data_IF_443893172785
#
_entry.id   IF_443893172785
#
_cell.length_a   1.000
_cell.length_b   1.000
_cell.length_c   1.000
_cell.angle_alpha   90.00
_cell.angle_beta   90.00
_cell.angle_gamma   90.00
#
_symmetry.space_group_name_H-M   'P 1'
#
loop_
_entity.id
_entity.type
_entity.pdbx_description
1 polymer ?
#
# COMPACT_ATOMS: atom_id res chain seq x y z
N UNK A 1 -15.84 3.50 -18.62
CA UNK A 1 -15.47 3.56 -16.85
C UNK A 1 -16.05 4.12 -16.13
N UNK A 2 -17.24 3.56 -15.23
CA UNK A 2 -17.85 4.21 -14.19
C UNK A 2 -17.31 4.94 -12.98
N UNK A 3 -17.26 6.77 -13.22
CA UNK A 3 -16.49 6.88 -11.93
C UNK A 3 -17.06 6.36 -10.57
N UNK A 4 -16.00 5.77 -9.82
CA UNK A 4 -16.96 5.12 -8.22
C UNK A 4 -17.61 6.75 -7.88
N UNK A 5 -18.86 5.95 -6.96
CA UNK A 5 -19.32 6.47 -6.11
C UNK A 5 -18.79 6.94 -5.04
N UNK A 6 -19.21 8.07 -3.87
CA UNK A 6 -18.67 8.69 -2.66
C UNK A 6 -18.27 7.45 -1.87
N UNK A 7 -19.87 6.92 -2.05
CA UNK A 7 -19.87 6.06 -1.11
C UNK A 7 -18.93 4.54 -1.34
N UNK A 8 -18.44 4.29 -2.34
CA UNK A 8 -17.72 3.31 -3.03
C UNK A 8 -16.10 4.00 -2.39
N UNK A 9 -16.03 5.27 -2.77
CA UNK A 9 -14.77 5.77 -2.58
C UNK A 9 -14.58 5.54 -0.61
N UNK A 10 -15.03 6.07 0.07
CA UNK A 10 -15.22 6.05 1.10
C UNK A 10 -14.86 4.78 2.07
N UNK A 11 -15.67 3.78 1.47
CA UNK A 11 -15.65 2.19 1.96
C UNK A 11 -14.33 1.88 1.07
N UNK A 12 -13.71 2.13 -0.05
CA UNK A 12 -12.21 2.07 0.02
C UNK A 12 -11.33 2.26 0.88
N UNK A 13 -11.45 3.28 1.15
CA UNK A 13 -10.48 4.01 2.13
C UNK A 13 -10.71 3.07 3.77
N UNK A 14 -11.60 2.77 4.30
CA UNK A 14 -11.62 2.28 5.47
C UNK A 14 -11.29 0.86 5.30
N UNK A 15 -10.62 0.44 3.84
CA UNK A 15 -10.09 -0.98 3.78
C UNK A 15 -8.46 -0.82 2.80
N UNK A 16 -8.26 -0.26 2.24
CA UNK A 16 -7.56 -0.45 1.46
C UNK A 16 -5.92 0.10 1.74
N UNK A 17 -5.72 0.93 3.10
CA UNK A 17 -5.15 1.92 3.58
C UNK A 17 -4.13 1.09 4.74
N UNK A 18 -5.06 0.54 5.15
CA UNK A 18 -4.70 -0.80 6.87
C UNK A 18 -3.46 -1.32 6.76
N UNK A 19 -2.64 -1.35 5.95
CA UNK A 19 -1.22 -1.73 6.12
C UNK A 19 -0.39 -0.51 5.84
N UNK A 20 -0.70 0.69 6.37
CA UNK A 20 -0.13 2.00 6.43
C UNK A 20 -0.62 3.23 7.22
N UNK A 21 -1.76 2.75 7.86
CA UNK A 21 -2.31 3.28 9.34
C UNK A 21 -2.57 2.45 10.07
N UNK A 22 -3.26 2.50 11.61
CA UNK A 22 -3.55 2.20 12.19
C UNK A 22 -4.79 0.79 11.90
N UNK A 23 -4.51 -0.14 11.69
CA UNK A 23 -5.75 -0.89 11.21
C UNK A 23 -6.92 -0.82 11.80
N UNK A 24 -7.79 -0.87 10.66
CA UNK A 24 -9.50 -0.56 11.42
C UNK A 24 -10.00 0.50 11.94
N UNK A 25 -8.88 1.97 12.38
CA UNK A 25 -9.04 3.12 12.68
C UNK A 25 -9.81 4.18 11.80
N UNK A 26 -10.28 3.83 10.24
CA UNK A 26 -10.48 4.28 9.09
C UNK A 26 -12.06 4.30 9.75
N UNK A 27 -12.69 5.58 9.69
CA UNK A 27 -14.01 5.59 10.39
C UNK A 27 -14.99 6.51 9.74
N UNK A 28 -15.70 6.18 8.79
CA UNK A 28 -16.64 7.07 8.07
C UNK A 28 -17.92 7.71 9.49
N UNK A 29 -17.88 9.16 8.96
CA UNK A 29 -18.70 10.08 10.01
C UNK A 29 -19.53 10.65 9.46
N UNK A 30 -19.33 11.40 8.78
CA UNK A 30 -20.44 12.32 7.68
C UNK A 30 -20.07 11.57 5.84
N UNK A 31 -21.46 11.29 5.50
CA UNK A 31 -21.05 10.96 4.13
C UNK A 31 -23.04 11.59 3.84
N UNK A 32 -22.46 13.14 2.93
CA UNK A 32 -23.65 14.14 1.82
C UNK A 32 -23.45 13.83 0.50
N UNK A 33 -24.04 12.98 0.25
CA UNK A 33 -24.43 12.44 -1.41
C UNK A 33 -24.97 13.77 -2.27
N UNK A 34 -25.59 14.90 -1.19
CA UNK A 34 -26.07 16.12 -2.25
C UNK A 34 -25.02 16.83 -2.50
N UNK A 35 -24.12 17.47 -1.29
CA UNK A 35 -23.01 18.06 -1.42
C UNK A 35 -22.11 17.37 -2.03
N UNK A 36 -21.82 16.07 -2.20
CA UNK A 36 -20.72 15.21 -2.84
C UNK A 36 -19.40 14.96 -1.70
N UNK A 37 -19.61 15.32 -0.21
CA UNK A 37 -18.77 15.66 0.80
C UNK A 37 -19.22 14.03 1.69
N UNK A 38 -17.88 13.91 1.59
CA UNK A 38 -17.74 12.61 2.30
C UNK A 38 -16.78 13.07 3.84
N UNK A 39 -16.71 12.54 5.63
CA UNK A 39 -15.69 12.84 6.26
C UNK A 39 -15.46 11.59 7.18
N UNK A 40 -14.23 10.94 7.36
CA UNK A 40 -14.08 10.02 7.85
C UNK A 40 -12.21 10.43 8.81
N UNK A 41 -12.38 10.29 10.22
CA UNK A 41 -11.15 9.95 10.58
C UNK A 41 -10.39 8.75 10.47
N UNK A 42 -9.12 8.54 10.95
CA UNK A 42 -7.91 7.60 10.86
C UNK A 42 -7.03 8.17 11.55
N UNK A 43 -6.25 6.85 12.10
CA UNK A 43 -4.88 7.08 12.56
C UNK A 43 -3.96 6.49 12.39
N UNK A 44 -3.11 7.12 12.62
CA UNK A 44 -1.48 7.19 11.64
C UNK A 44 -0.52 6.25 12.60
N UNK A 45 0.38 5.06 12.11
CA UNK A 45 1.18 4.29 12.59
C UNK A 45 1.88 5.29 13.99
N UNK A 46 2.13 6.80 13.21
CA UNK A 46 2.91 7.53 14.76
C UNK A 46 2.19 7.84 15.65
N UNK A 47 0.96 7.65 16.18
CA UNK A 47 0.09 7.75 16.81
C UNK A 47 -0.47 9.35 16.76
N UNK A 48 -1.26 9.81 15.47
CA UNK A 48 -2.27 11.21 15.00
C UNK A 48 -2.62 10.45 14.47
N UNK A 49 -4.36 11.00 15.38
CA UNK A 49 -5.43 10.84 15.02
C UNK A 49 -5.82 11.93 14.02
N UNK A 50 -6.30 12.02 13.00
CA UNK A 50 -6.85 12.87 11.62
C UNK A 50 -8.08 13.04 11.23
N UNK A 51 -8.54 13.73 10.38
CA UNK A 51 -9.74 14.06 9.82
C UNK A 51 -9.88 14.48 8.44
N UNK A 52 -10.05 13.70 7.71
CA UNK A 52 -10.17 13.58 6.22
C UNK A 52 -11.52 14.28 5.86
N UNK A 53 -11.36 15.17 4.84
CA UNK A 53 -13.00 15.18 4.09
C UNK A 53 -12.33 14.75 2.89
N UNK A 54 -13.24 14.31 1.68
CA UNK A 54 -13.15 13.79 0.95
C UNK A 54 -14.41 14.74 0.05
N UNK A 55 -13.82 14.76 -0.92
CA UNK A 55 -15.21 15.33 -2.07
C UNK A 55 -14.33 15.99 -3.72
N UNK A 56 -14.98 16.97 -4.21
CA UNK A 56 -14.61 17.55 -5.88
C UNK A 56 -13.23 17.93 -5.94
N UNK A 57 -12.57 18.28 -4.50
CA UNK A 57 -11.06 19.08 -4.81
C UNK A 57 -10.21 18.03 -4.06
N UNK A 58 -10.68 16.54 -4.23
CA UNK A 58 -10.06 15.28 -3.42
C UNK A 58 -9.89 15.38 -2.23
N UNK A 59 -8.89 15.12 -1.51
CA UNK A 59 -8.60 15.06 -0.22
C UNK A 59 -7.94 15.85 0.93
N UNK A 60 -8.51 16.29 1.68
CA UNK A 60 -8.15 17.51 2.77
C UNK A 60 -8.17 17.11 4.03
N UNK A 61 -7.06 17.53 4.85
CA UNK A 61 -6.92 17.24 6.33
C UNK A 61 -8.13 18.59 7.03
N UNK A 62 -9.37 17.91 7.63
CA UNK A 62 -9.56 19.76 8.64
C UNK A 62 -9.03 19.72 9.74
N UNK A 63 -8.74 18.36 10.64
CA UNK A 63 -8.58 18.63 11.96
C UNK A 63 -7.85 17.21 12.16
N UNK A 64 -6.77 17.45 13.48
CA UNK A 64 -5.62 16.32 14.12
C UNK A 64 -5.89 16.32 15.46
N UNK A 65 -5.52 15.17 16.01
CA UNK A 65 -5.10 14.99 17.59
C UNK A 65 -4.01 14.00 17.65
N UNK A 66 -2.88 14.09 18.12
CA UNK A 66 -1.57 13.77 18.61
C UNK A 66 -2.34 12.68 19.79
N UNK A 67 -2.00 11.17 19.91
CA UNK A 67 -2.74 10.43 20.84
C UNK A 67 -1.58 10.23 22.04
N UNK A 68 -0.13 10.66 21.52
CA UNK A 68 0.91 10.87 22.15
C UNK A 68 2.36 11.76 22.25
N UNK A 69 2.99 11.40 22.57
CA UNK A 69 4.40 12.45 22.93
C UNK A 69 5.34 11.86 22.38
N UNK A 70 5.46 11.05 21.70
CA UNK A 70 6.84 10.50 21.19
C UNK A 70 7.26 11.08 20.11
N UNK A 71 8.96 11.40 20.44
CA UNK A 71 9.50 11.97 18.91
C UNK A 71 8.63 11.48 17.59
N UNK A 72 8.31 10.99 16.98
CA UNK A 72 7.58 10.33 16.06
C UNK A 72 6.36 11.10 15.77
N UNK A 73 5.23 10.82 16.77
CA UNK A 73 3.92 11.02 16.76
C UNK A 73 4.07 13.06 16.39
N UNK A 74 4.99 13.94 17.00
CA UNK A 74 5.58 14.88 17.00
C UNK A 74 6.19 15.54 15.74
N UNK A 75 7.16 14.66 14.89
CA UNK A 75 7.56 14.75 13.59
C UNK A 75 6.25 14.74 12.77
N UNK A 76 5.18 13.47 12.68
CA UNK A 76 3.65 13.75 12.03
C UNK A 76 3.41 14.59 12.04
N UNK A 77 3.36 14.56 13.41
CA UNK A 77 2.16 16.43 13.95
C UNK A 77 2.43 17.56 12.96
N UNK A 78 4.07 17.87 13.08
CA UNK A 78 4.54 18.95 12.08
C UNK A 78 3.88 18.82 10.88
N UNK A 79 4.14 17.50 10.37
CA UNK A 79 3.75 17.95 8.77
C UNK A 79 2.26 17.79 8.80
N UNK A 80 1.57 16.86 9.34
CA UNK A 80 -0.06 17.14 9.56
C UNK A 80 -0.28 18.97 9.49
N UNK A 81 0.22 19.58 10.23
CA UNK A 81 0.23 21.08 10.23
C UNK A 81 0.16 21.59 9.30
N UNK A 82 1.61 21.60 8.66
CA UNK A 82 1.95 22.07 7.68
C UNK A 82 1.23 22.24 6.06
N UNK A 83 0.41 20.65 6.28
CA UNK A 83 -0.73 20.46 5.17
C UNK A 83 -2.14 20.18 5.62
N UNK A 84 -2.39 21.13 6.74
CA UNK A 84 -3.73 21.37 7.34
C UNK A 84 -4.57 22.06 6.19
N UNK A 85 -5.53 21.46 5.62
CA UNK A 85 -6.81 22.19 4.56
C UNK A 85 -6.26 22.39 3.37
N UNK A 86 -4.74 21.88 2.75
CA UNK A 86 -4.23 21.43 1.41
C UNK A 86 -5.16 20.27 1.45
N UNK A 87 -5.80 20.78 0.09
CA UNK A 87 -6.47 19.55 -0.80
C UNK A 87 -5.07 18.97 -1.60
N UNK A 88 -5.30 17.10 -1.40
CA UNK A 88 -4.39 16.49 -2.39
C UNK A 88 -5.58 15.48 -3.50
N UNK A 89 -4.53 15.26 -4.73
CA UNK A 89 -5.42 14.56 -5.50
C UNK A 89 -6.16 13.25 -5.10
N UNK A 90 -4.87 12.87 -4.67
CA UNK A 90 -5.02 11.18 -3.82
C UNK A 90 -4.67 10.67 -2.35
N UNK A 91 -5.71 10.09 -2.07
CA UNK A 91 -5.48 9.45 -0.43
C UNK A 91 -3.40 8.73 0.01
N UNK A 92 -3.67 8.25 -1.04
CA UNK A 92 -1.90 7.69 -0.93
C UNK A 92 -0.70 9.35 -1.09
N UNK A 93 -1.48 10.26 -1.82
CA UNK A 93 -0.67 11.71 -1.46
C UNK A 93 -0.47 12.20 -0.26
N UNK A 94 -1.90 12.36 0.01
CA UNK A 94 -2.03 12.49 1.24
C UNK A 94 -1.09 12.32 2.38
N UNK A 95 -1.49 10.58 2.42
CA UNK A 95 -0.88 9.84 3.31
C UNK A 95 0.86 9.93 3.25
N UNK A 96 1.19 9.71 2.23
CA UNK A 96 2.86 9.73 1.85
C UNK A 96 3.59 11.44 2.12
N UNK A 97 3.08 12.01 2.33
CA UNK A 97 3.24 13.54 3.16
C UNK A 97 3.56 13.63 4.40
N UNK A 98 2.28 12.87 4.90
CA UNK A 98 2.38 13.18 6.43
C UNK A 98 2.65 12.03 6.98
N UNK A 99 2.58 10.86 6.87
CA UNK A 99 3.31 9.66 7.55
C UNK A 99 4.48 9.11 7.62
N UNK A 100 5.69 9.48 7.54
CA UNK A 100 6.76 8.46 7.27
C UNK A 100 6.75 7.16 7.55
N UNK A 101 6.03 6.60 8.51
CA UNK A 101 6.10 5.19 8.37
C UNK A 101 4.95 4.38 7.46
N UNK A 102 3.56 5.36 6.83
CA UNK A 102 3.10 5.13 5.86
C UNK A 102 3.67 5.00 4.36
N UNK A 103 4.66 6.16 4.25
CA UNK A 103 5.80 6.22 3.07
C UNK A 103 6.54 4.82 3.02
N UNK A 104 6.99 4.15 4.00
CA UNK A 104 8.06 3.29 4.53
C UNK A 104 7.07 2.11 4.07
N UNK A 105 6.26 1.98 4.67
CA UNK A 105 4.83 0.49 4.33
C UNK A 105 4.88 0.14 2.76
N UNK A 106 4.51 1.40 2.34
CA UNK A 106 4.17 1.53 1.14
C UNK A 106 5.49 1.29 0.19
N UNK A 107 6.85 1.51 -0.11
CA UNK A 107 7.85 1.12 -0.25
C UNK A 107 8.06 -0.36 -0.04
N UNK A 108 8.06 -0.58 0.78
CA UNK A 108 7.73 -1.84 1.30
C UNK A 108 6.78 -2.76 0.21
N UNK A 109 5.84 -2.41 0.28
CA UNK A 109 4.76 -3.92 -1.02
C UNK A 109 5.19 -3.34 -2.16
N UNK A 110 5.56 -2.43 -2.41
CA UNK A 110 6.01 -2.15 -4.22
C UNK A 110 7.15 -2.84 -4.64
N UNK A 111 8.43 -3.05 -3.26
CA UNK A 111 9.14 -4.23 -3.45
C UNK A 111 9.01 -5.50 -3.14
N UNK A 112 8.45 -5.73 -2.25
CA UNK A 112 7.67 -7.11 -2.52
C UNK A 112 6.46 -7.67 -3.86
N UNK A 113 5.94 -6.53 -4.54
CA UNK A 113 5.57 -7.24 -5.75
C UNK A 113 6.26 -6.83 -6.78
N UNK A 114 7.32 -6.43 -6.56
CA UNK A 114 8.01 -6.56 -7.91
C UNK A 114 9.14 -8.03 -7.78
N UNK A 115 9.37 -8.38 -6.27
CA UNK A 115 10.30 -9.15 -6.12
C UNK A 115 9.46 -11.00 -6.26
N UNK A 116 7.77 -10.67 -6.34
CA UNK A 116 7.08 -11.39 -6.60
C UNK A 116 6.49 -11.99 -8.29
N UNK A 117 6.96 -10.98 -9.48
CA UNK A 117 7.56 -11.65 -10.43
C UNK A 117 7.88 -12.43 -10.79
N UNK A 118 8.14 -13.75 -10.57
CA UNK A 118 8.57 -14.56 -11.39
C UNK A 118 8.71 -15.03 -12.73
N UNK A 119 9.92 -14.64 -13.71
CA UNK A 119 9.85 -15.11 -15.04
C UNK A 119 8.50 -15.82 -15.49
N UNK A 120 7.35 -15.65 -15.92
CA UNK A 120 6.05 -15.97 -16.77
C UNK A 120 7.21 -16.24 -18.39
N UNK A 121 7.74 -17.37 -18.05
CA UNK A 121 8.44 -17.87 -19.37
C UNK A 121 7.35 -19.56 -19.39
N UNK A 122 6.38 -19.48 -20.18
CA UNK A 122 5.57 -20.23 -20.59
C UNK A 122 5.89 -19.94 -22.15
N UNK A 123 6.08 -21.12 -23.55
CA UNK A 123 5.84 -22.41 -23.23
C UNK A 123 6.43 -22.74 -24.79
N UNK A 124 7.17 -24.23 -25.25
CA UNK A 124 6.56 -24.66 -26.35
C UNK A 124 7.92 -26.12 -26.06
N UNK A 125 6.65 -27.35 -26.46
CA UNK A 125 7.19 -28.58 -26.22
C UNK A 125 7.81 -29.19 -27.81
N UNK A 126 7.94 -30.40 -27.85
CA UNK A 126 8.24 -31.29 -28.97
C UNK A 126 9.24 -31.31 -29.83
N UNK A 127 10.35 -31.82 -30.22
CA UNK A 127 10.24 -33.66 -30.90
C UNK A 127 11.63 -34.19 -30.94
N UNK A 128 12.02 -35.07 -29.78
CA UNK A 128 11.95 -36.55 -30.57
C UNK A 128 13.31 -36.54 -30.80
N UNK A 129 13.46 -38.48 -30.41
CA UNK A 129 14.90 -39.35 -30.96
C UNK A 129 15.62 -39.58 -29.84
N UNK A 130 15.72 -40.84 -29.10
CA UNK A 130 16.64 -41.84 -29.00
C UNK A 130 17.60 -42.08 -30.32
N UNK A 131 18.87 -42.27 -30.29
CA UNK A 131 19.11 -43.92 -30.70
C UNK A 131 20.22 -44.42 -29.33
N UNK A 132 20.17 -45.80 -28.69
CA UNK A 132 20.74 -46.68 -28.41
C UNK A 132 22.58 -47.15 -29.25
N UNK A 133 23.21 -47.41 -28.62
CA UNK A 133 24.21 -48.20 -28.53
C UNK A 133 25.62 -47.81 -27.68
N UNK A 134 25.41 -48.54 -26.51
CA UNK A 134 26.03 -49.57 -26.12
C UNK A 134 28.00 -49.90 -26.09
N UNK A 135 28.28 -49.75 -25.29
CA UNK A 135 29.50 -50.32 -25.23
C UNK A 135 30.26 -50.10 -24.13
N UNK A 136 30.27 -51.04 -22.93
CA UNK A 136 30.91 -52.02 -21.71
C UNK A 136 32.33 -51.89 -22.62
N UNK A 137 33.71 -52.27 -21.56
CA UNK A 137 34.50 -52.71 -21.07
C UNK A 137 35.65 -51.52 -20.80
N UNK A 138 36.20 -51.17 -20.00
CA UNK A 138 36.70 -52.38 -18.70
C UNK A 138 38.08 -51.94 -17.92
N UNK A 139 37.91 -51.91 -16.50
CA UNK A 139 39.32 -52.03 -15.70
C UNK A 139 39.98 -50.85 -14.99
N UNK A 140 41.14 -50.90 -13.86
CA UNK A 140 41.22 -50.90 -13.29
C UNK A 140 41.70 -50.34 -12.14
N UNK A 141 41.03 -49.75 -10.81
CA UNK A 141 41.69 -50.86 -9.35
C UNK A 141 42.92 -50.02 -9.14
N UNK A 142 42.95 -49.54 -8.10
CA UNK A 142 43.90 -49.36 -7.03
C UNK A 142 45.25 -49.50 -7.16
N UNK A 143 45.61 -48.44 -6.37
CA UNK A 143 47.01 -48.08 -5.08
C UNK A 143 48.55 -48.87 -5.21
N UNK A 144 48.99 -47.64 -5.22
CA UNK A 144 50.18 -47.56 -3.88
C UNK A 144 50.87 -46.56 -4.05
#
# INVERSE_FOLDING_TARGET
MRLPTLSEELDAITHNYDYGIVPGSATVFVHDELEGIGRLDLTLLEGVMIVIEVGDQGYKITSYSPLYSTSDTVAATQSVVANLNQPFETMESLLMTISPMFSQRFHELLYQKLDQQPSNGDSDTILQQQPSSSYNTLSEQEGL
#
